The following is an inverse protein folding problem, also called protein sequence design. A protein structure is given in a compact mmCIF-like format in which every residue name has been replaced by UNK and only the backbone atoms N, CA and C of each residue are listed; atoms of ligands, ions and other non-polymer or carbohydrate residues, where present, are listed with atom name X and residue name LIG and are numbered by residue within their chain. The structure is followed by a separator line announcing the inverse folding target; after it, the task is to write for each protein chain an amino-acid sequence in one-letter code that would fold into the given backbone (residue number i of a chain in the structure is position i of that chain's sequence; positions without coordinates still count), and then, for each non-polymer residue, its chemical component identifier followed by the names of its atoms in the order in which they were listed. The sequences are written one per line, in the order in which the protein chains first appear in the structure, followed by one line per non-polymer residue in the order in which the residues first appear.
data_IF_275275107194
#
_entry.id   IF_275275107194
#
_cell.length_a   1.000
_cell.length_b   1.000
_cell.length_c   1.000
_cell.angle_alpha   90.00
_cell.angle_beta   90.00
_cell.angle_gamma   90.00
#
_symmetry.space_group_name_H-M   'P 1'
#
loop_
_entity.id
_entity.type
_entity.pdbx_description
1 polymer ?
#
# COMPACT_ATOMS: atom_id res chain seq x y z
N UNK A 1 13.79 1.76 -17.22
CA UNK A 1 13.91 -0.12 -16.27
C UNK A 1 15.06 0.31 -15.52
N UNK A 2 15.24 0.29 -14.05
CA UNK A 2 16.37 0.65 -12.77
C UNK A 2 16.34 -0.56 -12.40
N UNK A 3 17.30 -1.14 -11.86
CA UNK A 3 17.81 -2.21 -10.83
C UNK A 3 18.16 -1.73 -9.12
N UNK A 4 17.50 -2.23 -8.09
CA UNK A 4 17.72 -1.86 -7.19
C UNK A 4 18.74 -3.30 -6.45
N UNK A 5 19.59 -3.29 -5.84
CA UNK A 5 20.61 -3.90 -5.35
C UNK A 5 21.64 -4.17 -3.91
N UNK A 6 21.60 -4.54 -2.90
CA UNK A 6 22.86 -4.64 -1.55
C UNK A 6 21.50 -5.20 -1.08
N UNK A 7 22.09 -4.69 0.46
CA UNK A 7 21.89 -5.48 2.01
C UNK A 7 21.43 -4.45 2.62
N UNK A 8 19.79 -4.02 3.11
CA UNK A 8 18.87 -3.48 4.41
C UNK A 8 19.31 -4.12 5.40
N UNK A 9 18.73 -3.82 6.21
CA UNK A 9 19.28 -3.91 7.94
C UNK A 9 17.40 -3.70 8.40
N UNK A 10 16.05 -3.58 7.40
CA UNK A 10 14.76 -3.67 7.81
C UNK A 10 13.76 -3.08 6.73
N UNK A 11 12.94 -3.99 6.49
CA UNK A 11 12.16 -4.17 5.59
C UNK A 11 11.34 -2.75 5.27
N UNK A 12 11.30 -1.71 6.20
CA UNK A 12 11.32 -0.21 6.05
C UNK A 12 12.03 0.54 5.01
N UNK A 13 13.66 0.15 5.27
CA UNK A 13 14.30 0.94 4.49
C UNK A 13 14.30 0.28 3.19
N UNK A 14 14.29 -1.05 2.87
CA UNK A 14 14.06 -1.58 1.53
C UNK A 14 12.83 -0.71 0.60
N UNK A 15 11.81 -0.56 1.33
CA UNK A 15 10.80 -0.06 1.11
C UNK A 15 10.98 1.12 0.72
N UNK A 16 11.79 2.29 1.62
CA UNK A 16 12.02 3.87 1.39
C UNK A 16 13.04 3.63 0.03
N UNK A 17 13.76 2.85 -0.21
CA UNK A 17 14.89 3.12 -1.64
C UNK A 17 13.74 2.83 -2.37
N UNK A 18 13.24 1.58 -2.89
CA UNK A 18 11.97 1.16 -3.64
C UNK A 18 11.24 2.72 -3.73
N UNK A 19 10.43 3.01 -2.92
CA UNK A 19 9.52 5.05 -2.93
C UNK A 19 10.50 5.94 -3.35
N UNK A 20 11.78 5.94 -2.60
CA UNK A 20 12.68 7.14 -4.06
C UNK A 20 12.86 6.75 -4.99
N UNK A 21 13.28 5.97 -5.51
CA UNK A 21 13.65 5.54 -6.77
C UNK A 21 12.25 6.07 -8.03
N UNK A 22 11.12 4.91 -7.22
CA UNK A 22 9.26 5.08 -8.15
C UNK A 22 9.26 6.81 -7.98
N UNK A 23 9.89 7.72 -7.63
CA UNK A 23 9.42 9.29 -7.43
C UNK A 23 10.27 9.82 -8.68
N UNK A 24 11.39 9.29 -9.72
CA UNK A 24 12.45 9.84 -10.68
C UNK A 24 11.55 9.78 -11.88
N UNK A 25 11.58 10.84 -12.27
CA UNK A 25 10.87 10.83 -13.54
C UNK A 25 10.99 10.07 -14.59
N UNK A 26 9.83 9.40 -15.49
CA UNK A 26 10.09 8.65 -16.36
C UNK A 26 11.27 7.20 -15.56
N UNK A 27 10.96 6.90 -14.83
CA UNK A 27 11.01 5.57 -13.92
C UNK A 27 9.47 4.87 -14.59
N UNK A 28 9.88 4.33 -14.98
CA UNK A 28 8.57 2.73 -15.78
C UNK A 28 8.69 1.43 -14.88
N UNK A 29 9.67 1.17 -14.40
CA UNK A 29 9.81 -0.23 -13.73
C UNK A 29 11.11 -0.59 -12.92
N UNK A 30 10.59 -1.21 -11.68
CA UNK A 30 11.78 -1.07 -10.57
C UNK A 30 12.43 -2.87 -10.69
N UNK A 31 13.39 -3.33 -11.35
CA UNK A 31 13.55 -4.51 -10.57
C UNK A 31 14.35 -4.48 -9.19
N UNK A 32 14.14 -5.61 -8.12
CA UNK A 32 14.46 -5.61 -6.97
C UNK A 32 14.70 -6.58 -6.46
N UNK A 33 16.68 -6.47 -6.17
CA UNK A 33 17.22 -7.71 -5.72
C UNK A 33 17.83 -6.87 -4.08
N UNK A 34 17.31 -6.02 -3.60
CA UNK A 34 17.29 -5.49 -2.09
C UNK A 34 16.92 -6.90 -1.44
N UNK A 35 18.54 -7.22 -0.66
CA UNK A 35 18.20 -8.55 0.84
C UNK A 35 17.58 -7.90 1.69
N UNK A 36 16.59 -8.10 2.02
CA UNK A 36 16.37 -7.79 4.09
C UNK A 36 17.37 -8.64 5.11
N UNK A 37 18.67 -8.42 5.21
CA UNK A 37 19.58 -9.39 6.25
C UNK A 37 19.35 -8.58 7.56
N UNK A 38 19.61 -9.38 8.57
CA UNK A 38 19.52 -9.22 9.86
C UNK A 38 21.03 -9.43 10.56
N UNK A 39 21.55 -8.81 12.04
CA UNK A 39 22.58 -9.65 12.21
C UNK A 39 22.37 -10.68 13.02
N UNK A 40 23.05 -11.51 13.25
CA UNK A 40 22.88 -12.32 14.00
C UNK A 40 22.17 -12.73 15.44
N UNK A 41 22.07 -11.22 16.15
CA UNK A 41 21.76 -10.54 16.92
C UNK A 41 20.32 -10.24 17.07
N UNK A 42 20.16 -10.25 16.06
CA UNK A 42 18.63 -9.19 15.45
C UNK A 42 17.73 -10.33 14.65
N UNK A 43 18.09 -11.86 14.74
CA UNK A 43 17.40 -12.91 14.26
C UNK A 43 16.07 -12.85 15.03
N UNK A 44 14.76 -12.91 14.80
CA UNK A 44 13.71 -12.99 15.31
C UNK A 44 13.11 -14.43 14.58
N UNK A 45 12.63 -15.61 15.60
CA UNK A 45 12.05 -16.70 14.54
C UNK A 45 11.07 -16.02 14.69
N UNK A 46 10.09 -17.01 13.21
CA UNK A 46 8.59 -16.04 12.82
C UNK A 46 7.69 -16.21 14.34
N UNK A 47 8.00 -17.14 15.01
CA UNK A 47 6.74 -17.35 16.62
C UNK A 47 7.45 -16.10 16.78
N UNK A 48 8.44 -15.40 17.27
CA UNK A 48 8.35 -14.54 17.97
C UNK A 48 8.10 -12.74 17.12
N UNK A 49 8.29 -13.15 15.50
CA UNK A 49 7.54 -12.04 14.82
C UNK A 49 6.26 -11.98 14.60
N UNK A 50 5.64 -13.42 14.59
CA UNK A 50 4.54 -13.35 14.74
C UNK A 50 3.85 -12.55 16.10
N UNK A 51 4.42 -12.83 17.33
CA UNK A 51 3.50 -11.99 18.59
C UNK A 51 3.92 -10.94 18.71
N UNK A 52 5.12 -10.54 18.36
CA UNK A 52 5.35 -8.94 17.94
C UNK A 52 4.22 -8.20 16.76
N UNK A 53 3.68 -8.81 15.96
CA UNK A 53 3.13 -8.14 15.58
C UNK A 53 1.54 -8.47 15.91
N UNK A 54 0.82 -9.68 16.60
CA UNK A 54 -0.23 -9.43 17.07
C UNK A 54 0.03 -8.14 18.53
N UNK A 55 0.99 -8.13 19.19
CA UNK A 55 1.04 -6.82 20.10
C UNK A 55 1.01 -5.71 19.53
N UNK A 56 1.53 -5.25 18.21
CA UNK A 56 1.66 -3.78 17.13
C UNK A 56 0.56 -3.46 17.30
N UNK A 57 0.17 -4.96 16.43
CA UNK A 57 -1.95 -4.57 15.77
C UNK A 57 -2.41 -4.28 16.69
N UNK A 58 -2.63 -4.74 18.27
CA UNK A 58 -3.77 -4.35 19.15
C UNK A 58 -2.85 -3.17 19.78
N UNK A 59 -2.17 -2.56 20.21
CA UNK A 59 -2.03 -1.02 20.07
C UNK A 59 -2.20 -0.13 19.37
N UNK A 60 -2.77 -0.56 18.14
CA UNK A 60 -2.93 0.86 17.03
C UNK A 60 -4.27 0.75 17.05
N UNK A 61 -4.50 2.05 17.35
CA UNK A 61 -6.45 2.70 17.67
C UNK A 61 -7.20 2.28 16.03
N UNK A 62 -5.85 2.62 14.97
CA UNK A 62 -6.70 2.39 13.65
C UNK A 62 -7.17 1.36 13.29
N UNK A 63 -6.62 0.14 13.71
CA UNK A 63 -6.31 -1.56 13.41
C UNK A 63 -7.70 -1.90 14.32
N UNK A 64 -8.61 -2.40 14.01
CA UNK A 64 -10.03 -2.90 14.66
C UNK A 64 -9.30 -4.36 15.14
N UNK A 65 -9.24 -4.63 15.93
CA UNK A 65 -9.37 -5.74 17.17
C UNK A 65 -10.07 -7.22 16.69
N UNK A 66 -9.23 -8.00 16.21
CA UNK A 66 -9.95 -9.30 16.45
C UNK A 66 -10.08 -9.47 15.09
N UNK A 67 -10.19 -8.24 13.96
CA UNK A 67 -10.22 -8.73 12.27
C UNK A 67 -9.60 -9.36 11.55
N UNK A 68 -8.03 -9.31 12.07
CA UNK A 68 -6.85 -9.61 11.49
C UNK A 68 -6.06 -10.87 11.77
N UNK A 69 -5.99 -11.67 11.21
CA UNK A 69 -5.40 -12.88 10.99
C UNK A 69 -3.75 -12.77 10.22
N UNK A 70 -2.71 -13.51 10.97
CA UNK A 70 -1.48 -13.36 10.77
C UNK A 70 -0.75 -14.81 10.54
N UNK A 71 -0.28 -15.06 9.97
CA UNK A 71 1.25 -15.96 9.64
C UNK A 71 2.36 -15.63 8.77
N UNK A 72 2.94 -16.11 9.46
CA UNK A 72 4.54 -15.64 9.07
C UNK A 72 5.43 -16.87 9.02
N UNK A 73 5.94 -16.63 7.68
CA UNK A 73 6.86 -17.81 7.50
C UNK A 73 7.97 -17.39 6.94
N UNK A 74 9.27 -17.69 7.04
CA UNK A 74 11.00 -17.14 6.55
C UNK A 74 10.57 -15.45 6.87
N UNK A 75 10.21 -14.87 7.96
CA UNK A 75 9.98 -13.70 8.15
C UNK A 75 9.66 -12.79 6.83
N UNK A 76 8.35 -13.47 6.00
CA UNK A 76 7.37 -13.13 5.24
C UNK A 76 6.05 -12.67 6.37
N UNK A 77 5.62 -11.92 6.28
CA UNK A 77 4.31 -11.34 6.91
C UNK A 77 3.42 -11.73 6.55
N UNK A 78 2.11 -12.19 6.65
CA UNK A 78 0.44 -12.11 5.65
C UNK A 78 -0.09 -11.59 6.64
N UNK A 79 -0.84 -10.74 5.96
CA UNK A 79 -1.71 -10.54 6.99
C UNK A 79 -3.15 -10.48 6.45
N UNK A 80 -4.32 -10.94 6.68
CA UNK A 80 -5.73 -11.51 6.39
C UNK A 80 -6.89 -10.82 7.31
N UNK A 81 -7.70 -10.88 6.40
CA UNK A 81 -9.07 -10.78 7.39
C UNK A 81 -9.62 -9.94 6.42
N UNK A 82 -10.84 -8.77 7.30
CA UNK A 82 -11.93 -8.42 6.84
C UNK A 82 -11.96 -6.91 8.03
N UNK A 83 -11.41 -5.46 7.09
CA UNK A 83 -11.73 -4.68 7.60
C UNK A 83 -12.35 -3.37 7.11
N UNK A 84 -13.05 -2.40 7.46
CA UNK A 84 -14.36 -1.30 7.48
C UNK A 84 -13.76 -0.55 6.21
N UNK A 85 -12.41 0.61 6.35
CA UNK A 85 -12.06 1.06 6.05
C UNK A 85 -10.59 1.12 5.23
N UNK A 86 -10.21 1.38 4.17
CA UNK A 86 -8.67 1.00 3.64
C UNK A 86 -7.58 1.90 4.33
N UNK A 87 -8.33 2.31 5.16
CA UNK A 87 -7.38 3.36 6.12
C UNK A 87 -6.76 1.91 7.25
N UNK A 88 -7.75 1.47 7.58
CA UNK A 88 -7.01 0.04 8.59
C UNK A 88 -6.69 -0.61 7.98
N UNK A 89 -6.22 -0.92 6.62
CA UNK A 89 -5.82 -2.28 6.03
C UNK A 89 -4.77 -1.57 5.98
N UNK A 90 -4.52 -0.58 5.54
CA UNK A 90 -3.09 0.54 5.41
C UNK A 90 -2.49 0.64 6.61
N UNK A 91 -3.63 0.79 7.67
CA UNK A 91 -2.64 1.08 9.02
C UNK A 91 -1.91 -0.42 9.87
N UNK A 92 -2.65 -0.98 9.15
CA UNK A 92 -2.02 -2.34 9.59
C UNK A 92 -0.99 -3.41 9.09
N UNK A 93 -0.57 -2.65 7.82
CA UNK A 93 0.46 -2.76 6.90
C UNK A 93 1.68 -2.08 7.62
N UNK A 94 1.20 -0.93 7.55
CA UNK A 94 2.27 -0.17 8.43
C UNK A 94 3.10 -0.32 9.68
N UNK A 95 2.16 -1.07 10.47
CA UNK A 95 2.29 -1.36 11.96
C UNK A 95 3.24 -2.37 11.69
N UNK A 96 3.22 -3.69 10.64
CA UNK A 96 3.83 -4.52 10.76
C UNK A 96 5.43 -4.33 9.80
N UNK A 97 5.79 -3.27 8.77
CA UNK A 97 6.38 -2.73 8.65
C UNK A 97 7.80 -2.42 9.11
N UNK A 98 7.30 -1.95 10.29
CA UNK A 98 8.50 -1.31 10.69
C UNK A 98 9.28 -2.44 12.06
N UNK A 99 9.02 -3.52 11.83
CA UNK A 99 9.06 -4.18 13.37
C UNK A 99 10.45 -5.41 12.59
N UNK A 100 11.33 -5.34 13.82
CA UNK A 100 12.35 -6.30 13.66
C UNK A 100 12.12 -7.92 12.89
N UNK A 101 12.89 -8.50 12.23
CA UNK A 101 12.82 -9.80 11.78
C UNK A 101 11.99 -9.78 10.60
N UNK A 102 11.13 -8.56 10.12
CA UNK A 102 10.26 -8.73 8.92
C UNK A 102 10.98 -8.50 7.87
N UNK A 103 11.13 -9.00 7.02
CA UNK A 103 11.76 -8.92 5.78
C UNK A 103 10.88 -8.97 4.48
N UNK A 104 9.47 -9.17 4.43
CA UNK A 104 8.43 -8.91 3.25
C UNK A 104 7.39 -8.66 4.12
N UNK A 105 5.96 -8.17 3.55
CA UNK A 105 4.74 -7.99 3.76
C UNK A 105 3.63 -8.34 2.57
N UNK A 106 2.64 -9.39 2.86
CA UNK A 106 1.80 -9.41 1.81
C UNK A 106 0.31 -9.19 2.68
N UNK A 107 -0.44 -8.25 2.18
CA UNK A 107 -1.60 -7.73 2.61
C UNK A 107 -2.97 -8.27 1.73
N UNK A 108 -3.39 -9.28 2.32
CA UNK A 108 -4.76 -9.69 1.94
C UNK A 108 -5.72 -9.20 2.57
N UNK A 109 -5.60 -8.09 3.38
CA UNK A 109 -7.03 -7.61 4.11
C UNK A 109 -7.80 -7.16 3.38
N UNK A 110 -9.34 -7.53 3.58
CA UNK A 110 -10.35 -6.89 2.15
C UNK A 110 -11.24 -5.97 3.10
N UNK A 111 -11.68 -5.42 2.59
CA UNK A 111 -12.92 -4.18 2.98
C UNK A 111 -14.06 -4.70 3.01
N UNK A 112 -14.68 -4.72 4.26
CA UNK A 112 -16.53 -4.90 4.37
C UNK A 112 -17.12 -2.82 3.58
N UNK A 113 -18.06 -2.66 2.81
CA UNK A 113 -18.55 -1.71 3.07
C UNK A 113 -20.09 -2.18 2.75
N UNK A 114 -21.27 -1.09 3.17
CA UNK A 114 -22.42 -0.53 2.98
C UNK A 114 -22.40 0.10 1.63
N UNK A 115 -23.17 -0.29 1.12
CA UNK A 115 -23.69 0.37 -0.62
C UNK A 115 -24.07 2.46 -0.09
N UNK A 116 -22.55 3.18 -0.13
CA UNK A 116 -22.70 4.48 -0.55
C UNK A 116 -23.25 5.22 -2.10
N UNK A 117 -24.17 5.64 -2.19
CA UNK A 117 -24.55 6.08 -3.48
C UNK A 117 -23.64 7.03 -4.79
N UNK A 118 -23.26 6.15 -6.07
CA UNK A 118 -22.51 6.33 -6.64
C UNK A 118 -22.07 7.72 -7.38
N UNK A 119 -23.17 8.78 -7.33
CA UNK A 119 -22.60 9.87 -7.86
C UNK A 119 -21.70 10.73 -6.79
N UNK A 120 -21.29 10.69 -5.61
CA UNK A 120 -20.56 11.36 -4.80
C UNK A 120 -19.52 10.42 -4.86
N UNK A 121 -19.22 9.51 -5.19
CA UNK A 121 -17.86 8.40 -5.35
C UNK A 121 -16.79 9.82 -6.42
N UNK A 122 -17.23 9.62 -7.48
CA UNK A 122 -16.84 10.60 -8.57
C UNK A 122 -16.29 11.76 -8.17
N UNK A 123 -16.56 12.96 -7.85
CA UNK A 123 -16.52 14.16 -7.10
C UNK A 123 -15.31 14.34 -6.16
N UNK A 124 -15.46 13.28 -4.91
CA UNK A 124 -14.89 13.12 -3.89
C UNK A 124 -13.71 12.62 -4.34
N UNK A 125 -13.61 11.67 -5.32
CA UNK A 125 -12.39 11.16 -5.68
C UNK A 125 -11.58 12.21 -6.38
N UNK A 126 -11.90 13.28 -7.49
CA UNK A 126 -11.34 14.31 -8.36
C UNK A 126 -11.13 15.61 -6.94
N UNK A 127 -11.97 15.68 -6.25
CA UNK A 127 -11.36 16.55 -5.48
C UNK A 127 -10.15 16.43 -4.13
N UNK A 128 -10.55 14.79 -4.34
CA UNK A 128 -8.62 14.58 -3.42
C UNK A 128 -7.44 14.96 -4.46
N UNK A 129 -7.62 14.60 -5.83
CA UNK A 129 -6.55 14.91 -6.54
C UNK A 129 -6.09 16.11 -6.43
N UNK A 130 -7.16 17.28 -6.42
CA UNK A 130 -7.32 18.84 -6.29
C UNK A 130 -6.38 18.99 -5.13
N UNK A 131 -6.64 17.93 -4.23
CA UNK A 131 -5.62 18.46 -2.67
C UNK A 131 -4.54 17.78 -2.75
N UNK A 132 -3.65 16.97 -3.88
CA UNK A 132 -2.78 16.61 -3.87
C UNK A 132 -1.75 17.24 -4.22
N UNK A 133 -0.50 18.00 -4.27
CA UNK A 133 0.82 18.44 -4.72
C UNK A 133 1.24 17.84 -5.62
N UNK A 134 0.95 16.45 -5.25
CA UNK A 134 1.75 15.41 -6.62
C UNK A 134 0.87 15.16 -7.33
N UNK A 135 -0.40 15.04 -7.52
CA UNK A 135 -1.30 14.64 -8.96
C UNK A 135 -1.90 15.53 -9.53
N UNK A 136 -1.38 15.91 -10.85
CA UNK A 136 -1.72 16.85 -11.66
C UNK A 136 -3.52 16.50 -12.47
N UNK A 137 -4.32 16.54 -11.54
CA UNK A 137 -5.88 15.69 -11.34
C UNK A 137 -6.45 16.05 -12.62
N UNK A 138 -6.08 16.55 -13.88
CA UNK A 138 -6.38 17.06 -14.78
C UNK A 138 -5.71 16.40 -16.42
N UNK A 139 -5.00 15.40 -15.74
CA UNK A 139 -4.11 14.43 -16.46
C UNK A 139 -4.80 13.05 -16.36
N UNK A 140 -5.49 12.95 -15.36
CA UNK A 140 -6.40 11.67 -14.48
C UNK A 140 -8.09 11.92 -14.89
N UNK A 141 -8.17 10.54 -15.96
CA UNK A 141 -9.58 10.81 -16.22
C UNK A 141 -10.24 9.31 -15.18
N UNK A 142 -10.93 9.68 -14.18
CA UNK A 142 -11.85 8.18 -13.50
C UNK A 142 -13.25 8.01 -13.67
N UNK A 143 -13.24 6.79 -14.46
CA UNK A 143 -14.02 6.26 -14.90
C UNK A 143 -15.02 5.03 -13.81
N UNK A 144 -16.14 5.44 -13.56
CA UNK A 144 -16.75 4.00 -12.71
C UNK A 144 -17.12 2.83 -14.17
N UNK A 145 -16.61 1.50 -13.32
CA UNK A 145 -16.89 0.43 -13.81
C UNK A 145 -17.67 -0.70 -13.57
N UNK A 146 -18.00 -0.68 -12.42
CA UNK A 146 -18.95 -1.17 -11.56
C UNK A 146 -19.22 -0.26 -9.93
N UNK A 147 -20.56 -0.85 -9.45
CA UNK A 147 -20.90 0.05 -7.73
C UNK A 147 -19.99 0.75 -6.90
N UNK A 148 -18.48 -0.20 -6.85
CA UNK A 148 -17.52 0.35 -6.32
C UNK A 148 -16.18 -0.10 -7.14
N UNK A 149 -16.43 -0.18 -8.07
CA UNK A 149 -15.16 -0.64 -8.62
C UNK A 149 -14.69 0.47 -10.00
N UNK A 150 -13.66 0.99 -9.69
CA UNK A 150 -13.13 2.92 -10.51
C UNK A 150 -11.94 1.99 -11.52
N UNK A 151 -11.81 2.70 -12.70
CA UNK A 151 -11.06 2.72 -13.42
C UNK A 151 -10.15 3.99 -13.66
N UNK A 152 -9.17 3.62 -13.16
CA UNK A 152 -8.34 5.51 -13.33
C UNK A 152 -7.34 5.17 -14.78
N UNK A 153 -7.48 6.41 -15.74
CA UNK A 153 -7.09 6.30 -17.39
C UNK A 153 -6.38 8.12 -17.47
N UNK A 154 -5.21 7.41 -17.97
CA UNK A 154 -4.22 8.77 -18.40
C UNK A 154 -3.08 8.77 -18.03
N UNK A 155 -2.45 10.12 -17.69
CA UNK A 155 -0.86 10.25 -18.31
C UNK A 155 0.04 10.78 -16.71
N UNK A 156 1.01 10.28 -16.19
CA UNK A 156 1.05 10.17 -15.14
C UNK A 156 2.72 10.31 -15.35
N UNK A 157 3.85 11.35 -14.79
CA UNK A 157 5.21 11.43 -14.58
C UNK A 157 5.91 10.59 -14.18
N UNK A 158 5.54 10.05 -13.12
CA UNK A 158 6.44 8.66 -12.10
C UNK A 158 5.11 7.87 -11.93
N UNK A 159 6.01 6.42 -11.55
CA UNK A 159 5.54 5.56 -10.85
C UNK A 159 4.67 5.92 -9.08
N UNK A 160 5.64 6.93 -8.93
CA UNK A 160 4.90 7.61 -7.14
C UNK A 160 4.17 8.11 -7.56
N UNK A 161 3.43 9.15 -8.65
CA UNK A 161 2.36 9.91 -8.99
C UNK A 161 1.09 8.58 -9.07
N UNK A 162 1.47 7.50 -9.87
CA UNK A 162 0.58 6.31 -10.07
C UNK A 162 0.28 5.75 -9.00
N UNK A 163 0.82 5.57 -7.98
CA UNK A 163 0.47 5.20 -6.69
C UNK A 163 -0.18 6.00 -5.57
N UNK A 164 -0.19 7.32 -5.64
CA UNK A 164 -0.52 8.71 -5.30
C UNK A 164 -2.05 8.72 -5.42
N UNK A 165 -1.82 8.66 -6.61
CA UNK A 165 -3.17 8.66 -7.52
C UNK A 165 -4.16 7.39 -7.28
N UNK A 166 -3.92 6.31 -7.28
CA UNK A 166 -4.77 5.34 -6.68
C UNK A 166 -4.62 4.96 -4.86
N UNK A 167 -4.29 5.93 -4.08
CA UNK A 167 -4.35 6.01 -2.98
C UNK A 167 -5.01 6.99 -2.57
N UNK A 168 -4.96 8.22 -3.05
CA UNK A 168 -6.31 9.02 -3.40
C UNK A 168 -7.60 8.74 -3.55
N UNK A 169 -7.88 8.40 -4.75
CA UNK A 169 -9.11 7.46 -5.24
C UNK A 169 -9.27 6.53 -3.75
N UNK A 170 -8.46 5.74 -3.34
CA UNK A 170 -8.76 4.83 -2.19
C UNK A 170 -9.51 5.40 -1.12
N UNK A 171 -9.30 7.03 -0.51
CA UNK A 171 -9.57 7.86 0.41
C UNK A 171 -10.97 7.95 0.05
N UNK A 172 -11.62 7.97 -0.90
CA UNK A 172 -13.04 7.63 -1.11
C UNK A 172 -13.74 6.65 -0.74
N UNK A 173 -15.12 6.80 0.21
CA UNK A 173 -15.54 6.40 0.67
C UNK A 173 -16.36 5.11 -0.67
N UNK A 174 -16.57 4.03 -0.45
CA UNK A 174 -17.25 3.09 -1.62
C UNK A 174 -16.26 2.52 -2.39
N UNK A 175 -15.29 2.71 -2.53
CA UNK A 175 -14.38 2.10 -3.95
C UNK A 175 -13.72 0.92 -2.79
N UNK A 176 -13.75 -0.68 -3.70
CA UNK A 176 -13.65 -1.76 -3.16
C UNK A 176 -12.42 -2.07 -3.72
N UNK A 177 -12.08 -1.68 -5.37
CA UNK A 177 -10.84 -2.11 -6.31
C UNK A 177 -11.15 -1.07 -7.39
N UNK A 178 -9.65 -0.56 -7.83
CA UNK A 178 -9.16 0.55 -8.32
C UNK A 178 -8.46 -0.83 -9.31
N UNK A 179 -9.11 -0.46 -10.74
CA UNK A 179 -7.94 -0.98 -12.26
C UNK A 179 -7.30 0.27 -12.42
N UNK A 180 -5.79 0.62 -11.84
CA UNK A 180 -5.39 1.58 -12.33
C UNK A 180 -4.14 1.06 -13.32
N UNK A 181 -4.81 1.77 -14.71
CA UNK A 181 -4.49 2.15 -15.90
C UNK A 181 -3.78 2.97 -16.38
N UNK A 182 -3.26 3.67 -15.16
CA UNK A 182 -2.52 5.29 -15.69
C UNK A 182 -1.25 4.68 -16.49
N UNK A 183 -1.17 5.81 -17.38
CA UNK A 183 0.42 5.37 -18.34
C UNK A 183 1.50 6.50 -17.92
N UNK A 184 3.06 5.81 -17.80
CA UNK A 184 4.26 6.81 -17.41
C UNK A 184 4.04 7.07 -18.35
N UNK A 185 4.74 9.04 -18.58
CA UNK A 185 4.92 9.59 -19.66
C UNK A 185 6.91 9.40 -19.48
N UNK A 186 7.44 9.32 -20.13
CA UNK A 186 8.83 9.53 -20.39
C UNK A 186 9.23 10.68 -21.13
#
# INVERSE_FOLDING_TARGET
MVTLTGQVFSYANKIAAEKAVKKIKGVKAVAEDIEVGYDSQDHKTDTEIANVVIDALAWNIAVPKNNISIKVEDGWVYLSGKVEWWYQREAAKRVAQHLIGVKGIINNISIKQKAEKLYQIKERIVKAFERSAYIDANTITVELVDAHIIKLRGKVNSFAEKIEAQKAAFYAPGIYEIENELEIIS
#
